data_IF_077890838258
#
_entry.id   IF_077890838258
#
_cell.length_a   1.000
_cell.length_b   1.000
_cell.length_c   1.000
_cell.angle_alpha   90.00
_cell.angle_beta   90.00
_cell.angle_gamma   90.00
#
_symmetry.space_group_name_H-M   'P 1'
#
loop_
_entity.id
_entity.type
_entity.pdbx_description
1 polymer ?
#
# COMPACT_ATOMS: atom_id res chain seq x y z
N UNK A 1 -67.85 -33.52 8.64
CA UNK A 1 -66.22 -33.69 10.06
C UNK A 1 -65.51 -32.46 9.20
N UNK A 2 -65.18 -31.63 10.06
CA UNK A 2 -64.77 -30.32 9.66
C UNK A 2 -63.21 -30.34 10.62
N UNK A 3 -62.12 -30.52 10.09
CA UNK A 3 -61.02 -30.58 10.57
C UNK A 3 -60.39 -29.34 10.78
N UNK A 4 -61.05 -28.27 11.27
CA UNK A 4 -59.87 -26.81 11.74
C UNK A 4 -58.71 -26.90 12.47
N UNK A 5 -57.14 -26.93 11.57
CA UNK A 5 -55.95 -27.03 12.11
C UNK A 5 -55.58 -25.49 12.33
N UNK A 6 -55.94 -24.99 13.83
CA UNK A 6 -56.06 -23.74 13.81
C UNK A 6 -54.53 -23.37 13.51
N UNK A 7 -53.76 -22.86 13.01
CA UNK A 7 -52.70 -21.95 12.36
C UNK A 7 -52.46 -21.48 14.07
N UNK A 8 -51.48 -21.94 14.42
CA UNK A 8 -51.17 -20.79 16.27
C UNK A 8 -49.79 -20.00 15.12
N UNK A 9 -50.86 -18.71 15.01
CA UNK A 9 -50.44 -17.68 14.42
C UNK A 9 -48.82 -16.93 15.90
N UNK A 10 -47.71 -17.54 15.86
CA UNK A 10 -46.88 -16.99 16.78
C UNK A 10 -46.44 -15.35 17.15
N UNK A 11 -47.75 -14.92 17.76
CA UNK A 11 -47.51 -13.68 18.14
C UNK A 11 -46.77 -13.45 19.44
N UNK A 12 -45.29 -12.78 18.37
CA UNK A 12 -44.13 -12.21 19.03
C UNK A 12 -44.85 -11.16 20.57
N UNK A 13 -44.79 -11.28 21.47
CA UNK A 13 -44.95 -10.41 22.19
C UNK A 13 -44.52 -9.15 22.45
N UNK A 14 -44.90 -7.63 22.05
CA UNK A 14 -44.94 -6.95 21.56
C UNK A 14 -43.16 -5.94 22.61
N UNK A 15 -43.77 -6.54 23.51
CA UNK A 15 -42.21 -6.05 24.59
C UNK A 15 -41.13 -6.33 24.02
N UNK A 16 -41.06 -7.45 23.62
CA UNK A 16 -39.80 -8.19 23.22
C UNK A 16 -39.67 -7.23 21.72
N UNK A 17 -40.41 -7.16 20.98
CA UNK A 17 -39.85 -6.45 19.27
C UNK A 17 -39.97 -5.05 19.99
N UNK A 18 -40.73 -4.18 20.96
CA UNK A 18 -39.74 -3.36 21.01
C UNK A 18 -38.41 -2.67 22.05
N UNK A 19 -38.13 -4.10 22.85
CA UNK A 19 -36.63 -4.07 23.40
C UNK A 19 -35.56 -3.82 22.39
N UNK A 20 -36.19 -5.32 21.37
CA UNK A 20 -34.58 -5.49 20.56
C UNK A 20 -34.97 -4.36 19.59
N UNK A 21 -35.55 -3.51 19.33
CA UNK A 21 -35.80 -1.85 18.49
C UNK A 21 -34.82 -0.44 19.35
N UNK A 22 -34.97 -0.93 20.49
CA UNK A 22 -33.95 0.06 21.37
C UNK A 22 -33.05 -0.14 21.13
N UNK A 23 -32.61 -1.68 21.74
CA UNK A 23 -31.50 -2.01 21.90
C UNK A 23 -30.84 -1.90 20.35
N UNK A 24 -31.44 -2.02 19.06
CA UNK A 24 -30.62 -2.13 17.84
C UNK A 24 -30.31 -0.25 17.68
N UNK A 25 -31.21 0.25 17.74
CA UNK A 25 -31.20 1.68 18.17
C UNK A 25 -29.65 2.47 18.51
N UNK A 26 -29.49 1.99 19.89
CA UNK A 26 -28.77 2.48 20.68
C UNK A 26 -27.05 1.57 20.66
N UNK A 27 -27.29 0.00 20.16
CA UNK A 27 -25.90 -0.45 19.49
C UNK A 27 -25.36 0.61 18.05
N UNK A 28 -26.79 0.83 17.43
CA UNK A 28 -26.55 1.60 16.00
C UNK A 28 -26.04 2.97 16.10
N UNK A 29 -26.48 3.63 17.69
CA UNK A 29 -26.08 5.11 17.46
C UNK A 29 -24.64 5.09 18.23
N UNK A 30 -24.70 3.93 19.30
CA UNK A 30 -22.95 3.60 19.75
C UNK A 30 -21.98 3.12 18.56
N UNK A 31 -22.05 2.73 18.01
CA UNK A 31 -21.11 2.03 16.27
C UNK A 31 -20.87 3.88 15.50
N UNK A 32 -22.00 4.73 15.35
CA UNK A 32 -22.00 5.76 14.50
C UNK A 32 -20.82 6.65 15.75
N UNK A 33 -21.29 6.88 16.78
CA UNK A 33 -20.80 7.86 17.69
C UNK A 33 -18.85 6.97 17.57
N UNK A 34 -18.61 5.77 17.65
CA UNK A 34 -17.51 5.16 18.26
C UNK A 34 -16.76 5.51 16.46
N UNK A 35 -17.63 5.08 15.37
CA UNK A 35 -16.71 5.87 14.21
C UNK A 35 -16.30 6.86 13.96
N UNK A 36 -17.25 7.79 14.31
CA UNK A 36 -17.37 8.97 14.54
C UNK A 36 -15.91 9.72 15.18
N UNK A 37 -15.58 8.99 16.39
CA UNK A 37 -14.36 9.45 17.55
C UNK A 37 -13.26 8.84 16.51
N UNK A 38 -13.30 8.08 15.86
CA UNK A 38 -12.02 7.71 15.11
C UNK A 38 -11.30 7.99 13.71
N UNK A 39 -12.97 8.91 13.64
CA UNK A 39 -12.78 9.61 12.18
C UNK A 39 -12.18 11.37 12.83
N UNK A 40 -12.25 11.48 13.67
CA UNK A 40 -11.70 13.56 14.42
C UNK A 40 -10.47 13.29 14.12
N UNK A 41 -9.35 12.25 14.88
CA UNK A 41 -8.04 12.48 15.02
C UNK A 41 -7.71 12.47 13.86
N UNK A 42 -8.27 11.65 12.68
CA UNK A 42 -7.79 11.82 10.87
C UNK A 42 -7.60 12.65 10.39
N UNK A 43 -9.11 13.37 10.56
CA UNK A 43 -9.48 14.72 10.30
C UNK A 43 -8.56 15.70 10.68
N UNK A 44 -8.26 16.20 12.12
CA UNK A 44 -7.72 16.66 12.94
C UNK A 44 -6.25 17.17 12.21
N UNK A 45 -5.57 15.74 11.53
CA UNK A 45 -4.31 15.18 11.31
C UNK A 45 -4.62 16.04 9.90
N UNK A 46 -5.07 15.35 9.07
CA UNK A 46 -5.20 15.93 7.21
C UNK A 46 -5.49 17.39 7.49
N UNK A 47 -6.37 18.12 8.64
CA UNK A 47 -6.29 19.87 8.14
C UNK A 47 -4.80 20.19 8.67
N UNK A 48 -4.36 20.44 9.90
CA UNK A 48 -3.15 20.34 9.80
C UNK A 48 -2.21 20.23 8.67
N UNK A 49 -1.85 19.20 8.31
CA UNK A 49 -0.79 18.53 7.42
C UNK A 49 -1.76 19.63 6.08
N UNK A 50 -2.56 19.77 5.89
CA UNK A 50 -2.73 20.77 4.51
C UNK A 50 -2.18 21.56 4.86
N UNK A 51 -2.44 22.73 6.37
CA UNK A 51 -2.49 24.03 6.60
C UNK A 51 -1.33 24.54 6.82
N UNK A 52 -0.59 23.32 7.28
CA UNK A 52 0.61 24.05 7.62
C UNK A 52 1.97 23.20 6.43
N UNK A 53 1.58 22.11 5.71
CA UNK A 53 2.36 21.83 4.63
C UNK A 53 2.47 22.44 3.26
N UNK A 54 1.19 23.40 3.11
CA UNK A 54 1.43 24.03 2.06
C UNK A 54 2.57 25.31 1.90
N UNK A 55 2.89 25.61 2.95
CA UNK A 55 3.99 26.93 2.90
C UNK A 55 5.08 26.62 2.75
N UNK A 56 5.80 25.55 2.58
CA UNK A 56 6.82 25.14 1.87
C UNK A 56 6.79 24.58 0.41
N UNK A 57 5.59 24.51 -0.25
CA UNK A 57 5.67 23.71 -1.55
C UNK A 57 5.82 24.92 -2.70
N UNK A 58 6.87 25.24 -2.82
CA UNK A 58 7.44 25.80 -3.96
C UNK A 58 8.19 25.35 -4.59
N UNK A 59 8.56 25.81 -5.94
CA UNK A 59 9.27 25.38 -7.10
C UNK A 59 11.33 24.75 -6.66
N UNK A 60 11.33 25.10 -5.55
CA UNK A 60 13.00 24.95 -5.05
C UNK A 60 12.69 23.77 -4.26
N UNK A 61 11.70 23.54 -3.46
CA UNK A 61 11.06 22.11 -2.90
C UNK A 61 11.05 20.85 -3.87
N UNK A 62 10.63 21.49 -5.11
CA UNK A 62 11.19 19.71 -6.15
C UNK A 62 12.44 19.68 -6.39
N UNK A 63 13.10 21.05 -6.53
CA UNK A 63 14.35 21.38 -7.66
C UNK A 63 15.73 20.81 -7.10
N UNK A 64 15.79 21.46 -5.61
CA UNK A 64 16.42 21.30 -4.47
C UNK A 64 16.56 20.35 -3.61
N UNK A 65 17.83 19.78 -3.18
CA UNK A 65 18.29 18.95 -2.20
C UNK A 65 18.06 19.18 -0.63
N UNK A 66 17.92 18.12 -0.17
CA UNK A 66 17.99 18.53 1.49
C UNK A 66 19.03 19.37 1.72
N UNK A 67 18.43 20.86 2.69
CA UNK A 67 19.48 21.86 2.84
C UNK A 67 20.19 21.70 4.12
N UNK A 68 21.05 22.19 4.71
CA UNK A 68 22.25 21.55 5.72
C UNK A 68 21.43 22.52 6.89
N UNK A 69 21.60 21.96 7.89
CA UNK A 69 20.79 22.94 9.48
C UNK A 69 21.31 23.91 9.77
N UNK A 70 22.37 24.33 9.05
CA UNK A 70 23.33 25.87 9.71
C UNK A 70 21.99 26.94 8.37
N UNK A 71 21.56 25.86 7.05
CA UNK A 71 21.21 27.14 5.99
C UNK A 71 19.70 27.27 6.69
N UNK A 72 18.85 25.93 7.23
CA UNK A 72 17.61 26.03 8.00
C UNK A 72 17.65 26.97 8.98
N UNK A 73 18.53 26.93 9.84
CA UNK A 73 18.51 27.64 10.99
C UNK A 73 18.28 29.28 11.05
N UNK A 74 19.46 30.14 9.98
CA UNK A 74 19.82 31.09 9.27
C UNK A 74 18.35 31.92 8.53
N UNK A 75 18.00 31.21 8.03
CA UNK A 75 16.28 31.47 7.00
C UNK A 75 15.56 31.67 8.36
N UNK A 76 15.31 30.63 9.06
CA UNK A 76 14.40 30.44 10.14
C UNK A 76 14.52 31.69 11.05
N UNK A 77 16.08 32.39 11.62
CA UNK A 77 16.36 33.30 12.09
C UNK A 77 15.73 34.52 11.29
N UNK A 78 15.56 34.68 9.91
CA UNK A 78 15.81 35.62 9.25
C UNK A 78 14.02 36.14 8.78
N UNK A 79 13.57 35.23 8.83
CA UNK A 79 11.65 34.94 8.94
C UNK A 79 11.81 34.27 7.59
N UNK A 80 12.73 34.02 6.66
CA UNK A 80 12.39 33.66 5.18
C UNK A 80 11.71 31.85 5.27
N UNK A 81 11.36 31.39 4.43
CA UNK A 81 10.92 30.08 4.00
C UNK A 81 12.89 29.20 3.62
N UNK A 82 12.86 28.48 4.25
CA UNK A 82 13.68 26.98 4.46
C UNK A 82 14.50 27.06 2.98
N UNK A 83 15.37 27.07 2.92
CA UNK A 83 15.97 26.77 1.19
C UNK A 83 15.80 25.48 0.96
N UNK A 84 16.14 24.91 -0.12
CA UNK A 84 16.21 23.54 -0.23
C UNK A 84 14.89 22.90 -0.61
N UNK A 85 15.10 21.50 -0.56
CA UNK A 85 13.96 21.05 -0.82
C UNK A 85 13.89 19.37 -0.73
N UNK A 86 13.46 18.61 -1.31
CA UNK A 86 13.57 16.91 -0.98
C UNK A 86 13.46 15.82 -2.61
N UNK A 87 14.38 16.73 -3.68
CA UNK A 87 14.92 16.48 -4.73
C UNK A 87 15.19 14.53 -4.60
N UNK A 88 16.37 14.85 -3.57
CA UNK A 88 16.89 13.36 -3.89
C UNK A 88 16.10 12.40 -2.88
N UNK A 89 15.02 12.48 -2.21
CA UNK A 89 13.95 11.96 -1.38
C UNK A 89 13.16 11.03 -2.82
N UNK A 90 13.07 12.31 -3.68
CA UNK A 90 11.99 12.21 -4.80
C UNK A 90 12.29 10.77 -5.86
N UNK A 91 13.60 11.24 -6.01
CA UNK A 91 14.62 10.25 -7.12
C UNK A 91 15.05 9.04 -6.49
N UNK A 92 15.56 8.95 -5.46
CA UNK A 92 15.41 7.86 -5.02
C UNK A 92 14.55 6.75 -3.95
N UNK A 93 13.24 7.30 -4.16
CA UNK A 93 12.05 6.82 -3.79
C UNK A 93 11.89 5.90 -5.12
N UNK A 94 11.57 7.10 -6.29
CA UNK A 94 11.35 6.39 -7.88
C UNK A 94 12.24 5.17 -8.27
N UNK A 95 13.71 5.23 -7.94
CA UNK A 95 14.81 3.97 -7.77
C UNK A 95 14.43 2.73 -7.65
N UNK A 96 13.95 2.85 -6.31
CA UNK A 96 13.87 1.84 -5.24
C UNK A 96 12.79 1.54 -4.71
N UNK A 97 11.46 1.92 -5.60
CA UNK A 97 10.05 1.61 -5.68
C UNK A 97 10.16 0.95 -6.94
N UNK A 98 10.93 1.53 -7.96
CA UNK A 98 11.24 0.78 -10.22
C UNK A 98 11.49 -0.25 -9.22
N UNK A 99 12.63 -0.29 -8.81
CA UNK A 99 13.77 -1.86 -8.51
C UNK A 99 12.67 -2.67 -7.69
N UNK A 100 12.46 -2.48 -7.06
CA UNK A 100 11.37 -3.63 -6.39
C UNK A 100 10.68 -3.89 -6.68
N UNK A 101 9.49 -2.90 -7.45
CA UNK A 101 8.62 -3.23 -8.69
C UNK A 101 8.78 -4.54 -9.50
N UNK A 102 10.41 -3.74 -10.23
CA UNK A 102 10.52 -5.08 -11.36
C UNK A 102 11.12 -6.56 -10.69
N UNK A 103 11.64 -6.40 -9.49
CA UNK A 103 11.39 -7.96 -8.58
C UNK A 103 10.13 -8.44 -8.71
N UNK A 104 9.02 -7.14 -7.39
CA UNK A 104 7.93 -7.90 -6.72
C UNK A 104 7.23 -8.38 -8.18
N UNK A 105 6.62 -7.67 -8.98
CA UNK A 105 5.65 -7.82 -10.20
C UNK A 105 6.00 -9.09 -10.69
N UNK A 106 6.94 -9.58 -11.48
CA UNK A 106 7.16 -11.21 -11.99
C UNK A 106 6.74 -12.54 -10.62
N UNK A 107 7.22 -11.81 -9.88
CA UNK A 107 7.45 -12.94 -8.52
C UNK A 107 6.02 -13.06 -7.66
N UNK A 108 5.34 -12.34 -7.91
CA UNK A 108 3.76 -12.24 -7.47
C UNK A 108 2.86 -12.73 -7.78
N UNK A 109 2.90 -11.94 -9.47
CA UNK A 109 2.29 -12.33 -10.46
C UNK A 109 2.37 -14.29 -10.65
N UNK A 110 3.26 -14.50 -10.81
CA UNK A 110 3.55 -16.06 -11.28
C UNK A 110 3.08 -16.79 -9.42
N UNK A 111 3.29 -16.42 -8.86
CA UNK A 111 2.90 -16.81 -7.35
C UNK A 111 1.60 -16.93 -7.19
N UNK A 112 0.69 -15.48 -7.80
CA UNK A 112 -0.91 -15.68 -7.71
C UNK A 112 -1.63 -16.62 -8.78
N UNK A 113 -0.97 -16.28 -9.90
CA UNK A 113 -1.35 -17.91 -10.89
C UNK A 113 -1.14 -19.35 -10.24
N UNK A 114 0.02 -19.70 -9.98
CA UNK A 114 0.11 -20.46 -8.98
C UNK A 114 -0.90 -21.07 -8.14
N UNK A 115 -0.93 -20.16 -7.27
CA UNK A 115 -2.05 -20.25 -5.76
C UNK A 115 -3.45 -20.58 -6.61
N UNK A 116 -3.74 -19.88 -8.09
CA UNK A 116 -5.36 -20.19 -8.59
C UNK A 116 -5.09 -21.18 -9.44
N UNK A 117 -4.15 -21.97 -10.05
CA UNK A 117 -4.46 -23.31 -10.68
C UNK A 117 -4.57 -24.36 -9.41
N UNK A 118 -3.40 -23.86 -8.67
CA UNK A 118 -3.19 -25.54 -7.75
C UNK A 118 -3.83 -25.38 -6.57
N UNK A 119 -5.49 -24.71 -6.68
CA UNK A 119 -6.12 -24.72 -5.34
C UNK A 119 -6.56 -26.06 -5.13
N UNK A 120 -6.48 -26.08 -3.57
CA UNK A 120 -6.80 -27.52 -2.71
C UNK A 120 -5.03 -28.34 -2.64
N UNK A 121 -4.23 -27.61 -3.21
CA UNK A 121 -3.08 -28.76 -3.35
C UNK A 121 -2.34 -28.13 -1.93
N UNK A 122 -1.51 -29.22 -1.09
CA UNK A 122 -1.15 -28.28 -0.06
C UNK A 122 0.07 -27.34 -0.20
N UNK A 123 0.85 -27.67 -0.87
CA UNK A 123 1.58 -26.87 -1.44
C UNK A 123 1.61 -25.46 -1.81
N UNK A 124 0.05 -25.26 -2.18
CA UNK A 124 -0.44 -23.94 -2.42
C UNK A 124 -0.65 -23.32 -1.30
N UNK A 125 -1.69 -24.15 -0.54
CA UNK A 125 -2.29 -23.66 0.62
C UNK A 125 -0.35 -23.36 1.55
N UNK A 126 0.63 -23.93 1.87
CA UNK A 126 1.63 -23.59 2.52
C UNK A 126 2.14 -21.99 1.88
N UNK A 127 2.49 -21.91 0.50
CA UNK A 127 2.46 -20.49 -0.16
C UNK A 127 2.06 -19.65 0.27
N UNK A 128 0.34 -20.00 0.45
CA UNK A 128 -0.34 -19.29 1.00
C UNK A 128 -0.14 -18.50 2.56
N UNK A 129 -0.15 -19.63 3.10
CA UNK A 129 0.16 -19.43 4.38
C UNK A 129 1.25 -18.56 4.55
N UNK A 130 2.43 -18.90 3.69
CA UNK A 130 3.52 -17.68 3.99
C UNK A 130 3.23 -16.62 3.81
N UNK A 131 2.63 -16.57 2.32
CA UNK A 131 2.18 -15.28 1.84
C UNK A 131 1.47 -14.42 3.05
N UNK A 132 0.50 -14.82 3.65
CA UNK A 132 -0.20 -14.35 5.00
C UNK A 132 0.13 -14.05 6.03
N UNK A 133 1.45 -14.95 6.20
CA UNK A 133 2.73 -14.48 7.58
C UNK A 133 3.40 -13.11 7.31
N UNK A 134 3.91 -13.14 6.21
CA UNK A 134 4.56 -12.43 5.71
C UNK A 134 4.16 -10.87 5.46
N UNK A 135 2.87 -10.75 5.34
CA UNK A 135 2.01 -9.48 5.39
C UNK A 135 1.77 -9.10 7.14
N UNK A 136 1.84 -10.29 7.62
CA UNK A 136 1.42 -9.85 9.19
C UNK A 136 2.68 -9.74 9.90
N UNK A 137 4.31 -9.57 9.30
CA UNK A 137 5.09 -9.36 9.70
C UNK A 137 5.65 -7.75 9.91
N UNK A 138 5.56 -6.91 10.90
CA UNK A 138 6.36 -6.13 10.73
C UNK A 138 7.48 -5.35 9.78
N UNK A 139 7.72 -4.31 9.48
CA UNK A 139 8.26 -4.31 8.41
C UNK A 139 9.56 -3.62 8.54
N UNK A 140 10.45 -3.40 10.26
CA UNK A 140 11.09 -3.52 10.08
C UNK A 140 11.76 -4.63 10.47
N UNK A 141 11.22 -5.49 10.75
CA UNK A 141 11.84 -7.10 10.52
C UNK A 141 12.38 -7.22 9.31
N UNK A 142 11.34 -7.20 7.97
CA UNK A 142 12.21 -7.58 6.82
C UNK A 142 13.37 -6.38 6.52
N UNK A 143 13.05 -5.57 7.01
CA UNK A 143 14.72 -4.56 6.78
C UNK A 143 15.74 -4.98 7.34
N UNK A 144 15.51 -5.55 8.82
CA UNK A 144 16.71 -6.73 9.32
C UNK A 144 17.43 -7.81 8.35
N UNK A 145 15.92 -8.43 8.47
CA UNK A 145 16.58 -9.60 7.03
C UNK A 145 17.55 -9.24 6.28
N UNK A 146 17.22 -7.81 5.20
CA UNK A 146 17.64 -7.72 3.93
C UNK A 146 19.24 -7.05 4.71
N UNK A 147 19.25 -6.58 5.81
CA UNK A 147 20.56 -5.98 6.09
C UNK A 147 21.58 -6.68 6.21
N UNK A 148 20.79 -8.19 6.96
CA UNK A 148 21.87 -8.82 7.27
C UNK A 148 22.60 -9.92 6.08
N UNK A 149 21.12 -10.01 4.74
CA UNK A 149 21.72 -10.35 4.18
C UNK A 149 22.37 -9.87 2.72
N UNK A 150 22.09 -8.37 2.27
CA UNK A 150 22.41 -7.65 1.60
C UNK A 150 23.54 -6.85 1.74
N UNK A 151 23.22 -5.78 2.84
CA UNK A 151 24.04 -4.58 2.95
C UNK A 151 25.49 -5.17 3.96
N UNK A 152 25.36 -6.33 4.51
CA UNK A 152 26.52 -7.04 4.92
C UNK A 152 27.18 -7.96 4.41
N UNK A 153 26.81 -8.04 3.04
CA UNK A 153 27.48 -8.72 1.76
C UNK A 153 27.42 -8.14 0.67
N UNK A 154 27.73 -6.69 0.94
CA UNK A 154 27.66 -5.28 0.09
C UNK A 154 28.64 -4.62 0.78
N UNK A 155 29.04 -4.81 1.81
CA UNK A 155 29.32 -4.12 2.92
C UNK A 155 29.26 -2.52 2.83
N UNK A 156 28.07 -2.00 2.20
CA UNK A 156 27.27 -0.57 1.96
C UNK A 156 25.79 -0.87 2.08
N UNK A 157 25.37 0.32 2.73
CA UNK A 157 24.00 0.45 2.50
C UNK A 157 23.74 0.99 1.16
N UNK A 158 22.18 0.63 0.74
CA UNK A 158 22.15 0.95 -0.71
C UNK A 158 20.87 0.92 -1.14
N UNK A 159 20.44 1.72 -2.22
CA UNK A 159 19.34 1.89 -3.16
C UNK A 159 18.74 0.35 -3.38
N UNK A 160 19.86 -0.83 -3.76
CA UNK A 160 19.36 -1.99 -4.08
C UNK A 160 18.66 -2.90 -2.89
N UNK A 161 19.86 -2.54 -1.88
CA UNK A 161 18.96 -3.25 -0.76
C UNK A 161 17.85 -2.78 0.24
N UNK A 162 17.12 -1.32 0.12
CA UNK A 162 16.30 -0.67 -0.13
C UNK A 162 15.23 -1.17 -0.71
N UNK A 163 15.75 -1.58 -2.38
CA UNK A 163 14.63 -1.98 -2.94
C UNK A 163 14.18 -3.19 -3.21
N UNK A 164 15.49 -4.21 -2.26
CA UNK A 164 14.96 -5.71 -1.85
C UNK A 164 14.50 -5.95 -0.48
N UNK A 165 14.04 -4.86 0.31
CA UNK A 165 13.32 -4.91 1.23
C UNK A 165 11.85 -4.85 1.04
N UNK A 166 11.89 -3.67 -0.02
CA UNK A 166 10.42 -3.18 -0.19
C UNK A 166 9.98 -4.30 -1.13
N UNK A 167 10.99 -4.91 -1.93
CA UNK A 167 9.98 -6.07 -3.04
C UNK A 167 9.61 -7.17 -1.95
N UNK A 168 10.41 -7.69 -1.00
CA UNK A 168 10.03 -8.75 -0.11
C UNK A 168 8.47 -8.61 0.35
N UNK A 169 8.48 -7.44 0.88
CA UNK A 169 6.83 -6.91 1.02
C UNK A 169 5.72 -6.77 0.62
N UNK A 170 6.05 -6.21 -1.07
CA UNK A 170 4.93 -6.09 -2.50
C UNK A 170 5.18 -7.57 -3.05
N UNK A 171 6.06 -8.67 -2.80
CA UNK A 171 5.34 -10.17 -3.43
C UNK A 171 4.77 -10.84 -2.66
N UNK A 172 4.35 -10.82 -1.62
CA UNK A 172 3.17 -11.17 -0.90
C UNK A 172 1.73 -11.03 -1.22
N UNK A 173 1.60 -9.43 -1.35
CA UNK A 173 0.65 -8.31 -1.54
C UNK A 173 0.45 -9.08 -3.48
N UNK A 174 1.18 -8.66 -4.02
CA UNK A 174 0.84 -8.87 -5.24
C UNK A 174 0.19 -10.71 -5.76
N UNK A 175 1.09 -11.28 -4.92
CA UNK A 175 0.66 -12.66 -4.82
C UNK A 175 -1.03 -12.93 -4.51
N UNK A 176 -1.15 -12.08 -3.29
CA UNK A 176 -2.76 -12.57 -2.86
C UNK A 176 -3.45 -11.59 -3.84
N UNK A 177 -3.31 -10.50 -4.22
CA UNK A 177 -4.15 -9.29 -5.20
C UNK A 177 -4.51 -10.41 -6.47
N UNK A 178 -3.46 -11.10 -7.41
CA UNK A 178 -3.63 -11.67 -8.51
C UNK A 178 -4.10 -12.95 -8.66
N UNK A 179 -4.34 -13.87 -7.17
CA UNK A 179 -5.22 -14.70 -6.95
C UNK A 179 -6.65 -14.41 -6.34
N UNK A 180 -6.53 -13.60 -5.78
CA UNK A 180 -8.05 -12.84 -6.06
C UNK A 180 -8.96 -12.38 -6.76
N UNK A 181 -8.18 -11.47 -7.56
CA UNK A 181 -8.24 -11.31 -8.98
C UNK A 181 -9.24 -12.34 -10.01
N UNK A 182 -8.03 -13.37 -10.24
CA UNK A 182 -8.47 -14.51 -10.95
C UNK A 182 -9.36 -15.16 -10.27
N UNK A 183 -9.69 -15.73 -9.13
CA UNK A 183 -10.99 -16.12 -8.23
C UNK A 183 -12.30 -15.27 -8.15
N UNK A 184 -11.83 -14.19 -8.76
CA UNK A 184 -13.70 -13.42 -8.77
C UNK A 184 -14.16 -13.88 -10.45
N UNK A 185 -13.26 -14.39 -11.60
CA UNK A 185 -13.43 -14.89 -12.51
C UNK A 185 -14.78 -15.93 -12.85
N UNK A 186 -16.14 -15.63 -13.07
CA UNK A 186 -16.82 -16.94 -13.34
C UNK A 186 -16.41 -18.28 -13.88
N UNK A 187 -16.18 -19.40 -13.35
CA UNK A 187 -15.93 -20.64 -13.94
C UNK A 187 -16.61 -20.62 -14.77
N UNK A 188 -17.20 -20.64 -15.66
CA UNK A 188 -17.88 -20.62 -16.56
C UNK A 188 -16.83 -20.38 -18.15
N UNK A 189 -16.03 -19.50 -18.13
CA UNK A 189 -15.00 -19.46 -18.68
C UNK A 189 -13.63 -19.89 -18.66
N UNK A 190 -13.37 -20.70 -17.57
CA UNK A 190 -12.65 -21.76 -17.76
C UNK A 190 -13.27 -22.80 -18.89
N UNK A 191 -14.30 -23.37 -18.32
CA UNK A 191 -14.99 -24.33 -18.72
C UNK A 191 -15.68 -24.44 -20.11
N UNK A 192 -16.05 -23.10 -21.18
CA UNK A 192 -16.45 -22.60 -21.83
C UNK A 192 -14.77 -23.07 -22.89
N UNK A 193 -14.00 -22.27 -22.22
CA UNK A 193 -12.41 -22.32 -23.35
C UNK A 193 -12.08 -23.86 -23.08
N UNK A 194 -12.20 -24.96 -22.65
CA UNK A 194 -11.63 -26.01 -22.09
C UNK A 194 -12.91 -26.85 -23.51
N UNK A 195 -14.60 -26.60 -23.24
CA UNK A 195 -14.76 -27.28 -23.85
C UNK A 195 -14.85 -27.28 -25.26
N UNK A 196 -14.30 -26.15 -26.01
CA UNK A 196 -13.85 -25.77 -27.55
C UNK A 196 -12.69 -26.39 -28.10
N UNK A 197 -12.07 -27.43 -27.05
CA UNK A 197 -10.81 -27.65 -27.33
C UNK A 197 -9.07 -26.85 -26.86
N UNK A 198 -9.42 -26.27 -26.56
CA UNK A 198 -8.22 -25.26 -25.52
C UNK A 198 -7.78 -25.67 -24.63
N UNK A 199 -6.56 -25.71 -24.79
CA UNK A 199 -5.27 -26.18 -23.48
C UNK A 199 -5.46 -25.38 -22.21
N UNK A 200 -5.20 -25.51 -21.18
CA UNK A 200 -5.72 -25.13 -19.75
C UNK A 200 -4.77 -23.39 -19.88
N UNK A 201 -3.50 -23.49 -20.29
CA UNK A 201 -2.95 -23.07 -20.45
C UNK A 201 -2.76 -22.10 -21.09
N UNK A 202 -3.52 -21.85 -22.15
CA UNK A 202 -3.91 -21.32 -23.32
C UNK A 202 -4.98 -20.88 -23.03
N UNK A 203 -6.09 -21.07 -22.50
CA UNK A 203 -7.23 -20.57 -21.60
C UNK A 203 -6.79 -19.41 -20.62
N UNK A 204 -5.70 -20.00 -19.80
CA UNK A 204 -5.74 -19.16 -18.76
C UNK A 204 -4.40 -17.77 -19.20
N UNK A 205 -4.00 -17.77 -20.47
CA UNK A 205 -2.86 -16.56 -20.83
C UNK A 205 -3.98 -15.87 -22.12
N UNK A 206 -4.63 -16.23 -22.59
CA UNK A 206 -6.00 -15.57 -23.47
C UNK A 206 -7.41 -14.97 -22.92
N UNK A 207 -7.82 -15.93 -21.85
CA UNK A 207 -9.05 -15.32 -21.37
C UNK A 207 -8.92 -15.04 -19.87
N UNK A 208 -8.46 -16.40 -18.95
CA UNK A 208 -8.17 -15.31 -17.75
C UNK A 208 -7.81 -14.15 -17.44
N UNK A 209 -6.14 -14.11 -17.61
CA UNK A 209 -5.73 -13.18 -17.26
C UNK A 209 -5.81 -12.11 -17.85
N UNK A 210 -6.10 -11.60 -19.62
CA UNK A 210 -6.76 -10.78 -19.76
C UNK A 210 -8.05 -10.21 -19.16
N UNK A 211 -8.90 -11.21 -18.75
CA UNK A 211 -10.15 -10.69 -18.03
C UNK A 211 -10.18 -9.96 -16.75
N UNK A 212 -8.87 -10.64 -15.86
CA UNK A 212 -8.65 -10.40 -14.62
C UNK A 212 -7.61 -9.25 -14.78
N UNK A 213 -7.26 -8.40 -15.86
CA UNK A 213 -5.98 -7.90 -15.93
C UNK A 213 -6.30 -6.37 -15.38
N UNK A 214 -7.40 -5.85 -15.01
CA UNK A 214 -7.82 -4.20 -14.46
C UNK A 214 -7.93 -5.25 -13.38
N UNK A 215 -8.06 -5.93 -12.22
CA UNK A 215 -7.89 -6.15 -11.03
C UNK A 215 -6.54 -6.32 -10.56
N UNK A 216 -5.58 -6.67 -11.05
CA UNK A 216 -4.11 -7.40 -11.13
C UNK A 216 -3.47 -5.88 -11.15
N UNK A 217 -3.64 -5.39 -12.08
CA UNK A 217 -2.87 -4.08 -12.21
C UNK A 217 -3.28 -2.56 -10.99
N UNK A 218 -4.78 -2.97 -10.17
CA UNK A 218 -4.92 -2.46 -9.22
C UNK A 218 -4.51 -3.33 -7.95
N UNK A 219 -4.60 -4.38 -7.90
CA UNK A 219 -3.66 -4.48 -6.65
C UNK A 219 -2.01 -4.25 -6.77
N UNK A 220 -1.01 -4.20 -7.96
CA UNK A 220 0.02 -4.15 -8.16
C UNK A 220 0.32 -2.46 -7.55
N UNK A 221 -0.50 -1.55 -8.22
CA UNK A 221 -0.83 -0.55 -7.98
C UNK A 221 -0.75 0.35 -6.27
N UNK A 222 -1.93 -0.91 -5.73
CA UNK A 222 -2.09 -0.51 -4.15
C UNK A 222 -0.85 -0.76 -3.57
N UNK A 223 -0.13 -2.02 -3.60
CA UNK A 223 1.13 -2.40 -3.47
C UNK A 223 2.22 -1.73 -3.22
N UNK A 224 2.43 -1.02 -5.03
CA UNK A 224 3.57 0.26 -4.70
C UNK A 224 2.80 1.24 -4.27
N UNK A 225 1.94 1.86 -3.52
CA UNK A 225 1.01 3.02 -3.29
C UNK A 225 1.81 2.73 -1.62
N UNK A 226 1.38 1.34 -1.33
CA UNK A 226 1.91 1.23 0.30
C UNK A 226 3.29 1.03 0.36
N UNK A 227 4.18 0.91 -0.04
CA UNK A 227 5.72 0.38 0.09
C UNK A 227 6.08 1.93 -0.11
N UNK A 228 5.69 2.74 -1.05
CA UNK A 228 6.04 4.52 -1.03
C UNK A 228 5.91 5.28 0.08
N UNK A 229 5.36 4.40 1.02
CA UNK A 229 5.27 5.00 2.71
C UNK A 229 6.03 4.60 3.74
N UNK A 230 6.40 3.43 2.99
CA UNK A 230 7.61 2.68 4.25
C UNK A 230 8.81 3.59 4.43
N UNK A 231 9.16 3.22 5.74
CA UNK A 231 10.58 4.03 6.12
C UNK A 231 11.08 2.85 7.06
N UNK A 232 10.51 2.35 8.00
CA UNK A 232 11.35 1.33 8.62
C UNK A 232 12.27 0.20 8.14
N UNK A 233 11.54 -0.31 7.30
CA UNK A 233 12.99 -1.05 6.22
C UNK A 233 13.95 -0.75 5.59
N UNK A 234 13.66 0.90 5.15
CA UNK A 234 15.11 1.58 4.52
C UNK A 234 15.53 2.47 5.60
N UNK A 235 15.08 2.71 6.77
CA UNK A 235 16.68 3.03 7.94
C UNK A 235 17.58 2.05 7.68
N UNK A 236 17.40 0.65 7.76
CA UNK A 236 18.31 -0.37 7.92
C UNK A 236 19.12 -0.83 6.66
N UNK A 237 18.29 -0.39 5.62
CA UNK A 237 18.69 -0.84 5.01
C UNK A 237 19.93 0.53 3.52
N UNK A 238 18.69 1.52 3.12
CA UNK A 238 19.17 2.40 2.66
C UNK A 238 19.65 3.92 3.05
N UNK A 239 19.75 3.81 4.52
CA UNK A 239 20.19 5.01 5.37
C UNK A 239 20.14 5.96 5.00
N UNK A 240 20.17 6.65 3.89
CA UNK A 240 19.69 8.32 3.34
C UNK A 240 20.82 8.96 2.82
N UNK A 241 21.08 9.69 1.99
CA UNK A 241 21.76 10.62 1.31
C UNK A 241 21.10 12.14 0.89
N UNK A 242 22.11 13.21 1.91
CA UNK A 242 21.81 14.56 1.23
C UNK A 242 21.89 15.04 -0.03
N UNK A 243 22.37 14.61 -0.74
CA UNK A 243 22.58 14.56 -2.43
C UNK A 243 21.46 13.54 -3.22
N UNK A 244 21.67 14.17 -4.68
CA UNK A 244 20.58 13.45 -5.27
C UNK A 244 22.17 11.90 -5.99
N UNK A 245 21.46 10.82 -5.63
CA UNK A 245 22.16 9.51 -5.42
C UNK A 245 21.42 8.85 -7.10
N UNK A 246 22.61 8.57 -8.12
CA UNK A 246 21.90 7.94 -8.93
C UNK A 246 22.25 6.58 -9.01
N UNK A 247 24.12 6.11 -8.26
CA UNK A 247 24.44 4.74 -7.95
C UNK A 247 23.80 4.43 -6.74
N UNK A 248 22.97 2.78 -7.80
CA UNK A 248 22.25 2.39 -6.25
C UNK A 248 22.76 1.04 -5.48
N UNK A 249 24.06 1.41 -5.87
CA UNK A 249 24.86 0.44 -4.76
C UNK A 249 25.54 1.32 -3.76
N UNK A 250 24.88 2.52 -3.41
CA UNK A 250 25.53 3.43 -2.44
C UNK A 250 24.33 4.01 -2.00
N UNK A 251 24.45 4.71 -0.70
CA UNK A 251 23.01 5.23 0.69
C UNK A 251 22.29 5.82 -0.63
N UNK A 252 20.97 6.11 -0.28
CA UNK A 252 20.14 6.80 -1.41
C UNK A 252 18.74 6.88 -0.07
N UNK A 253 18.44 8.58 0.01
CA UNK A 253 17.17 8.90 0.85
C UNK A 253 15.92 8.24 -0.02
N UNK A 254 14.61 8.28 0.48
CA UNK A 254 13.18 7.89 0.21
C UNK A 254 12.89 9.30 0.73
N UNK A 255 12.07 9.52 0.34
CA UNK A 255 10.84 10.75 1.01
C UNK A 255 10.04 10.66 2.14
N UNK A 256 9.70 9.23 2.63
CA UNK A 256 9.29 8.81 3.86
C UNK A 256 10.57 8.54 4.50
N UNK A 257 11.50 8.80 4.13
CA UNK A 257 13.12 8.66 5.61
C UNK A 257 13.28 9.87 5.82
N UNK A 258 13.00 10.73 4.04
CA UNK A 258 13.48 12.56 4.88
C UNK A 258 12.34 12.93 5.72
N UNK A 259 11.48 12.60 5.92
CA UNK A 259 10.26 13.22 6.93
C UNK A 259 10.70 12.65 8.24
N UNK A 260 11.34 11.05 8.84
CA UNK A 260 12.29 10.99 9.51
C UNK A 260 13.54 11.50 9.48
N UNK A 261 14.09 12.06 9.00
CA UNK A 261 15.60 12.81 8.39
C UNK A 261 14.77 14.22 9.65
N UNK A 262 14.33 14.98 8.72
CA UNK A 262 13.67 16.20 9.47
C UNK A 262 13.05 16.02 10.76
N UNK A 263 12.29 15.01 11.34
CA UNK A 263 12.00 15.13 12.66
C UNK A 263 13.28 15.15 13.32
N UNK A 264 13.97 14.24 13.64
CA UNK A 264 15.28 14.79 14.03
C UNK A 264 16.31 15.80 13.81
N UNK A 265 15.97 16.99 13.33
CA UNK A 265 16.47 18.35 13.61
C UNK A 265 15.50 19.04 13.23
N UNK A 266 15.74 19.83 14.58
CA UNK A 266 14.66 20.72 14.98
C UNK A 266 14.46 21.83 14.27
N UNK A 267 15.70 21.96 12.90
CA UNK A 267 15.79 23.16 12.19
C UNK A 267 15.14 22.91 10.76
N UNK A 268 15.25 21.72 10.50
CA UNK A 268 14.20 21.15 9.34
C UNK A 268 12.74 20.44 9.36
N UNK A 269 12.03 21.05 11.17
CA UNK A 269 11.20 20.41 11.04
C UNK A 269 9.94 20.60 10.41
N UNK A 270 9.62 22.33 10.15
CA UNK A 270 8.87 22.82 9.25
C UNK A 270 8.47 22.06 7.87
N UNK A 271 9.63 21.52 7.37
CA UNK A 271 9.69 21.16 6.12
C UNK A 271 9.10 19.57 6.10
N UNK A 272 8.98 18.81 7.46
CA UNK A 272 8.03 17.67 7.85
C UNK A 272 6.56 17.81 7.09
N UNK A 273 5.96 18.45 6.97
CA UNK A 273 4.42 18.78 6.95
C UNK A 273 4.40 19.06 5.30
N UNK A 274 5.54 19.76 4.77
CA UNK A 274 5.09 20.08 3.24
C UNK A 274 5.64 18.40 2.21
N UNK A 275 6.74 17.83 3.15
CA UNK A 275 7.61 16.56 2.35
C UNK A 275 5.94 15.15 2.83
N UNK A 276 5.60 15.46 4.01
CA UNK A 276 4.42 14.65 4.34
C UNK A 276 3.16 14.98 3.47
N UNK A 277 2.71 16.15 3.16
CA UNK A 277 1.94 16.67 2.26
C UNK A 277 1.83 16.21 0.78
N UNK A 278 3.00 16.42 0.38
CA UNK A 278 3.65 15.62 -0.74
C UNK A 278 3.32 14.29 -1.17
N UNK A 279 4.08 13.36 -0.09
CA UNK A 279 3.85 11.76 0.22
C UNK A 279 2.39 11.36 -0.19
N UNK A 280 1.15 12.43 0.92
CA UNK A 280 0.38 11.68 0.83
C UNK A 280 -0.79 11.85 -0.82
N UNK A 281 -0.66 13.21 -1.31
CA UNK A 281 -1.35 13.60 -2.36
C UNK A 281 -0.42 12.27 -3.97
N UNK A 282 0.91 12.26 -3.35
CA UNK A 282 1.10 11.12 -4.61
C UNK A 282 1.03 9.80 -4.70
N UNK A 283 0.51 9.37 -2.89
CA UNK A 283 -0.14 8.25 -2.68
C UNK A 283 -1.36 8.34 -3.31
N UNK A 284 -2.08 9.53 -2.68
CA UNK A 284 -3.56 9.39 -3.79
C UNK A 284 -3.77 9.57 -4.99
N UNK A 285 -2.90 9.93 -5.76
CA UNK A 285 -2.73 9.97 -7.36
C UNK A 285 -2.65 8.72 -7.65
N UNK A 286 -1.82 7.98 -7.41
CA UNK A 286 -1.18 6.71 -7.75
C UNK A 286 -2.76 5.73 -7.16
N UNK A 287 -3.31 5.68 -6.00
CA UNK A 287 -4.87 5.21 -5.61
C UNK A 287 -5.74 5.53 -6.54
N UNK A 288 -5.41 6.65 -7.21
CA UNK A 288 -6.68 7.38 -8.03
C UNK A 288 -6.99 6.49 -9.11
N UNK A 289 -5.45 6.81 -9.53
CA UNK A 289 -5.18 6.47 -10.63
C UNK A 289 -5.63 4.60 -10.85
N UNK A 290 -5.36 3.61 -9.64
CA UNK A 290 -5.27 2.56 -9.61
C UNK A 290 -7.43 2.04 -9.87
N UNK A 291 -7.87 3.15 -9.49
CA UNK A 291 -9.36 2.86 -9.22
C UNK A 291 -9.67 3.33 -10.53
N UNK A 292 -9.14 4.13 -11.18
CA UNK A 292 -9.97 4.60 -12.63
C UNK A 292 -9.20 3.50 -13.72
N UNK A 293 -8.17 3.29 -13.41
CA UNK A 293 -7.82 2.01 -14.56
C UNK A 293 -8.75 0.69 -14.23
N UNK A 294 -8.94 0.55 -13.07
CA UNK A 294 -10.18 -0.86 -12.90
C UNK A 294 -11.33 -0.47 -12.94
N UNK A 295 -12.16 1.09 -12.72
CA UNK A 295 -13.67 1.02 -13.72
C UNK A 295 -13.60 0.93 -14.86
N UNK A 296 -12.25 1.89 -15.76
CA UNK A 296 -12.46 1.65 -17.23
C UNK A 296 -12.39 0.15 -17.98
N UNK A 297 -11.41 -0.65 -16.88
CA UNK A 297 -11.05 -2.14 -17.90
C UNK A 297 -12.60 -3.18 -16.98
N UNK A 298 -12.66 -3.17 -15.66
CA UNK A 298 -13.98 -3.77 -15.28
C UNK A 298 -15.35 -3.20 -15.90
N UNK A 299 -15.79 -2.27 -16.74
CA UNK A 299 -17.31 -2.38 -17.17
C UNK A 299 -17.50 -2.50 -18.55
N UNK A 300 -16.73 -3.82 -18.60
CA UNK A 300 -16.92 -4.11 -20.66
C UNK A 300 -17.59 -5.56 -19.89
N UNK A 301 -18.92 -5.10 -19.16
CA UNK A 301 -19.86 -6.27 -19.13
C UNK A 301 -20.86 -6.49 -20.16
#
# INVERSE_FOLDING_TARGET
MSNNSSLETYSLRPTHQQRRRVTSRVVFALVCILSLATAIPLLAILIELIAKGWHQLNLDFFTRVVPSSIEAMLAKQSGQPIPGGILNGIVGTLIMVGLASLISIPFGLLGGIYLHINRGKKMATLVRTLADILQGVPSIICGILVYMWVVRAMHSYSAVAGAVALALMMIPMITRSTEEALNMLPGSLLESGLALGSSYTSVMLHVLLPSAIGAIITGILLSISRVMGETAPLMVTALGATYVNLDVTSPTSAVSLLIWEFYNDPNLVDLIWSTALFLLILILALNLAAKTIAAKRGVKR
#
